data_IF_950576990025
#
_entry.id   IF_950576990025
#
_cell.length_a   1.000
_cell.length_b   1.000
_cell.length_c   1.000
_cell.angle_alpha   90.00
_cell.angle_beta   90.00
_cell.angle_gamma   90.00
#
_symmetry.space_group_name_H-M   'P 1'
#
loop_
_entity.id
_entity.type
_entity.pdbx_description
1 polymer ?
#
# COMPACT_ATOMS: atom_id res chain seq x y z
N UNK A 1 -10.35 -10.23 13.16
CA UNK A 1 -9.41 -9.91 11.72
C UNK A 1 -9.85 -9.35 11.19
N UNK A 2 -9.30 -8.14 10.10
CA UNK A 2 -9.47 -7.65 9.19
C UNK A 2 -9.27 -7.65 7.56
N UNK A 3 -9.95 -7.45 6.85
CA UNK A 3 -9.35 -7.66 5.58
C UNK A 3 -8.68 -7.09 4.83
N UNK A 4 -7.34 -6.77 4.82
CA UNK A 4 -6.43 -5.72 4.13
C UNK A 4 -6.45 -6.36 2.30
N UNK A 5 -6.38 -5.29 1.83
CA UNK A 5 -6.36 -4.98 0.38
C UNK A 5 -5.15 -4.36 -0.05
N UNK A 6 -4.72 -5.08 -0.94
CA UNK A 6 -2.55 -4.30 -1.53
C UNK A 6 -3.11 -4.10 -2.72
N UNK A 7 -1.91 -2.76 -3.21
CA UNK A 7 -1.69 -2.71 -4.74
C UNK A 7 -0.30 -2.18 -4.38
N UNK A 8 0.49 -3.24 -4.87
CA UNK A 8 2.02 -3.67 -5.06
C UNK A 8 2.56 -3.29 -6.71
N UNK A 9 3.68 -2.49 -6.03
CA UNK A 9 4.58 -2.49 -7.33
C UNK A 9 5.91 -2.25 -6.80
N UNK A 10 7.36 -1.55 -7.58
CA UNK A 10 8.65 -1.56 -7.36
C UNK A 10 8.49 -0.44 -6.70
N UNK A 11 9.44 -0.20 -5.95
CA UNK A 11 9.73 1.50 -5.12
C UNK A 11 9.65 2.72 -6.09
N UNK A 12 10.75 2.21 -7.03
CA UNK A 12 10.88 3.58 -8.16
C UNK A 12 9.44 3.77 -8.96
N UNK A 13 8.51 2.51 -8.97
CA UNK A 13 7.40 3.09 -10.00
C UNK A 13 6.83 3.75 -8.92
N UNK A 14 6.28 3.25 -7.26
CA UNK A 14 5.35 4.01 -6.67
C UNK A 14 6.02 5.92 -6.43
N UNK A 15 7.28 5.61 -6.10
CA UNK A 15 7.70 6.91 -5.35
C UNK A 15 8.50 8.17 -6.65
N UNK A 16 8.70 7.62 -8.00
CA UNK A 16 8.90 8.73 -8.66
C UNK A 16 8.46 8.47 -10.12
N UNK A 17 7.96 7.43 -10.53
CA UNK A 17 7.48 7.18 -12.18
C UNK A 17 5.66 7.92 -12.35
N UNK A 18 5.08 7.83 -10.88
CA UNK A 18 3.43 8.04 -10.56
C UNK A 18 3.42 9.18 -9.34
N UNK A 19 2.22 9.79 -9.85
CA UNK A 19 2.19 10.33 -8.57
C UNK A 19 1.51 10.17 -7.54
N UNK A 20 1.99 9.02 -6.82
CA UNK A 20 1.16 8.00 -5.29
C UNK A 20 1.55 8.96 -4.16
N UNK A 21 2.31 10.07 -4.10
CA UNK A 21 2.60 10.97 -3.11
C UNK A 21 1.32 11.72 -3.40
N UNK A 22 1.26 12.68 -4.08
CA UNK A 22 -0.08 13.60 -3.73
C UNK A 22 -1.30 12.79 -4.03
N UNK A 23 -1.40 11.66 -4.20
CA UNK A 23 -2.56 10.88 -4.58
C UNK A 23 -2.76 10.67 -2.93
N UNK A 24 -1.79 10.08 -2.19
CA UNK A 24 -2.31 9.84 -1.09
C UNK A 24 -2.55 11.59 0.43
N UNK A 25 -1.78 11.85 -0.08
CA UNK A 25 -1.83 13.47 0.53
C UNK A 25 -3.25 14.29 0.71
N UNK A 26 -3.92 14.34 -1.17
CA UNK A 26 -5.43 14.54 -1.33
C UNK A 26 -6.37 13.81 -0.18
N UNK A 27 -6.00 12.49 -0.27
CA UNK A 27 -6.68 11.39 0.45
C UNK A 27 -6.60 11.84 1.72
N UNK A 28 -5.65 11.72 2.37
CA UNK A 28 -5.55 12.34 4.01
C UNK A 28 -6.33 13.59 4.06
N UNK A 29 -5.92 14.53 3.14
CA UNK A 29 -6.57 16.06 3.53
C UNK A 29 -8.61 15.70 3.19
N UNK A 30 -8.58 14.85 2.62
CA UNK A 30 -10.00 14.68 2.60
C UNK A 30 -10.49 13.40 3.79
N UNK A 31 -10.08 13.10 4.28
CA UNK A 31 -10.44 12.30 5.37
C UNK A 31 -10.27 12.80 6.27
N UNK A 32 -9.39 13.55 6.42
CA UNK A 32 -9.08 14.50 7.49
C UNK A 32 -10.05 15.86 7.68
N UNK A 33 -10.93 16.59 6.43
CA UNK A 33 -11.51 17.20 6.27
C UNK A 33 -13.13 16.64 6.84
N UNK A 34 -13.49 15.53 6.57
CA UNK A 34 -14.73 14.56 7.03
C UNK A 34 -14.64 13.36 8.28
N UNK A 35 -13.28 14.18 9.22
CA UNK A 35 -13.09 13.64 10.67
C UNK A 35 -13.25 11.57 10.56
N UNK A 36 -12.59 11.16 9.65
CA UNK A 36 -12.79 10.16 9.07
C UNK A 36 -11.22 9.29 9.30
N UNK A 37 -10.89 8.22 10.06
CA UNK A 37 -9.40 7.83 10.32
C UNK A 37 -8.98 6.99 9.02
N UNK A 38 -7.79 7.22 9.44
CA UNK A 38 -6.46 6.94 7.94
C UNK A 38 -7.03 5.46 8.19
N UNK A 39 -7.41 4.93 6.92
CA UNK A 39 -7.99 2.90 6.84
C UNK A 39 -6.42 2.64 5.72
N UNK A 40 -5.55 3.86 4.66
CA UNK A 40 -4.62 3.16 4.47
C UNK A 40 -3.25 3.38 4.41
N UNK A 41 -2.31 3.26 3.61
CA UNK A 41 -0.79 3.31 4.01
C UNK A 41 -0.37 2.32 2.96
N UNK A 42 0.81 3.50 2.77
CA UNK A 42 2.52 2.78 1.90
C UNK A 42 3.25 2.28 3.02
N UNK A 43 3.61 1.57 2.36
CA UNK A 43 4.45 0.20 2.97
C UNK A 43 5.62 0.04 2.60
N UNK A 44 6.97 0.24 2.68
CA UNK A 44 8.26 -0.31 1.57
C UNK A 44 8.72 -1.80 2.15
N UNK A 45 8.80 -2.59 1.39
CA UNK A 45 9.84 -3.74 1.41
C UNK A 45 8.49 -4.95 2.40
N UNK A 46 7.54 -4.98 2.35
CA UNK A 46 6.45 -5.24 3.08
C UNK A 46 6.53 -7.15 3.66
N UNK A 47 6.97 -7.53 4.91
CA UNK A 47 7.10 -8.77 4.76
C UNK A 47 6.20 -9.76 4.08
N UNK A 48 4.99 -9.68 4.23
CA UNK A 48 3.71 -10.54 3.34
C UNK A 48 4.66 -10.85 2.13
N UNK A 49 5.21 -10.39 1.22
CA UNK A 49 5.93 -10.68 0.08
C UNK A 49 6.66 -11.41 -0.40
N UNK A 50 7.89 -11.65 0.98
CA UNK A 50 8.86 -12.51 1.24
C UNK A 50 8.58 -13.79 0.78
N UNK A 51 7.36 -14.24 1.63
CA UNK A 51 7.23 -15.83 1.29
C UNK A 51 6.74 -16.33 0.19
N UNK A 52 6.20 -15.82 -0.73
CA UNK A 52 5.46 -15.75 -2.32
C UNK A 52 6.26 -15.29 -2.93
N UNK A 53 7.34 -15.02 -3.47
CA UNK A 53 7.96 -14.46 -4.55
C UNK A 53 9.30 -14.80 -4.86
N UNK A 54 9.64 -15.94 -5.41
CA UNK A 54 10.97 -16.12 -5.90
C UNK A 54 11.54 -15.81 -7.03
N UNK A 55 12.56 -14.61 -6.60
CA UNK A 55 13.09 -13.65 -7.53
C UNK A 55 14.10 -14.37 -8.51
N UNK A 56 14.45 -14.89 -9.80
CA UNK A 56 14.88 -15.54 -10.11
C UNK A 56 15.85 -14.33 -10.85
N UNK A 57 16.34 -13.65 -9.62
CA UNK A 57 16.97 -12.25 -10.62
C UNK A 57 18.24 -11.62 -9.89
N UNK A 58 19.49 -11.42 -10.44
CA UNK A 58 20.32 -10.82 -9.61
C UNK A 58 20.55 -9.86 -9.03
N UNK A 59 19.51 -8.92 -9.08
CA UNK A 59 19.79 -7.84 -7.82
C UNK A 59 18.19 -8.09 -7.42
N UNK A 60 18.69 -7.66 -6.46
CA UNK A 60 17.46 -7.55 -5.34
C UNK A 60 16.31 -5.91 -5.52
N UNK A 61 15.33 -6.60 -6.05
CA UNK A 61 14.34 -5.54 -6.47
C UNK A 61 13.30 -5.27 -5.22
N UNK A 62 13.44 -4.46 -4.89
CA UNK A 62 13.17 -3.06 -3.95
C UNK A 62 11.47 -3.09 -4.04
N UNK A 63 10.76 -3.36 -3.03
CA UNK A 63 8.70 -3.40 -3.52
C UNK A 63 8.58 -2.62 -2.89
N UNK A 64 7.00 -1.81 -3.13
CA UNK A 64 6.35 -1.44 -2.31
C UNK A 64 4.71 -1.53 -2.22
N UNK A 65 4.17 -1.39 -1.42
CA UNK A 65 2.42 -2.05 -1.33
C UNK A 65 1.46 -0.85 -0.41
N UNK A 66 0.87 -0.55 -1.42
CA UNK A 66 -0.49 0.67 -0.82
C UNK A 66 -1.29 -0.42 -0.39
N UNK A 67 -1.70 -0.49 0.67
CA UNK A 67 -2.42 -1.37 1.78
C UNK A 67 -3.82 -0.40 2.33
N UNK A 68 -5.01 -1.09 2.23
CA UNK A 68 -6.02 -0.83 2.56
C UNK A 68 -7.12 -1.24 3.34
N UNK A 69 -8.18 -1.02 4.17
CA UNK A 69 -9.03 -1.26 4.37
C UNK A 69 -10.36 -1.30 3.70
N UNK A 70 -9.82 -0.57 2.47
CA UNK A 70 -10.97 -0.05 1.41
C UNK A 70 -10.33 -1.04 0.30
N UNK A 71 -11.41 -1.64 0.03
CA UNK A 71 -11.28 -2.44 -1.45
C UNK A 71 -11.49 -1.67 -2.41
N UNK A 72 -12.69 -1.00 -2.48
CA UNK A 72 -12.63 0.30 -3.95
C UNK A 72 -11.57 0.97 -4.24
N UNK A 73 -11.03 1.55 -2.98
CA UNK A 73 -9.80 2.37 -3.19
C UNK A 73 -8.80 1.60 -3.73
N UNK A 74 -8.04 0.37 -3.26
CA UNK A 74 -7.29 -0.41 -3.95
C UNK A 74 -7.77 -0.52 -5.53
N UNK A 75 -9.06 -1.04 -5.66
CA UNK A 75 -9.47 -1.42 -7.05
C UNK A 75 -9.17 -0.10 -7.84
N UNK A 76 -9.59 1.56 -7.47
CA UNK A 76 -9.04 2.15 -8.25
C UNK A 76 -7.96 2.84 -8.57
N UNK A 77 -6.85 2.20 -7.58
CA UNK A 77 -5.33 2.37 -8.11
C UNK A 77 -5.09 1.60 -9.15
N UNK A 78 -5.86 0.11 -8.98
CA UNK A 78 -5.29 -0.52 -10.13
C UNK A 78 -5.61 -0.40 -11.49
N UNK A 79 -7.10 0.52 -11.42
CA UNK A 79 -7.55 1.06 -12.97
C UNK A 79 -6.06 2.63 -13.12
N UNK A 80 -5.93 3.07 -11.97
CA UNK A 80 -4.99 4.36 -12.13
C UNK A 80 -4.00 4.30 -12.73
N UNK A 81 -3.34 3.30 -11.95
CA UNK A 81 -1.97 3.12 -12.10
C UNK A 81 -1.49 1.96 -13.41
N UNK A 82 -2.10 1.06 -13.46
CA UNK A 82 -2.18 -0.22 -14.21
C UNK A 82 -0.98 -1.71 -13.84
N UNK A 83 0.39 -0.79 -14.10
CA UNK A 83 1.05 -1.66 -13.37
C UNK A 83 1.41 -1.80 -11.92
N UNK A 84 0.14 -2.31 -11.08
CA UNK A 84 0.65 -2.96 -10.05
C UNK A 84 0.02 -4.24 -10.06
N UNK A 85 0.01 -5.01 -9.06
CA UNK A 85 -0.22 -6.17 -8.64
C UNK A 85 -1.44 -5.76 -7.70
N UNK A 86 -2.35 -6.69 -7.43
CA UNK A 86 -3.40 -6.42 -6.21
C UNK A 86 -3.76 -8.00 -5.84
N UNK A 87 -4.11 -7.50 -4.02
CA UNK A 87 -4.70 -8.89 -3.51
C UNK A 87 -5.58 -8.54 -2.37
N UNK A 88 -5.10 -9.51 -1.30
CA UNK A 88 -6.31 -9.37 -0.26
C UNK A 88 -5.28 -10.55 0.79
N UNK A 89 -5.52 -10.02 2.22
CA UNK A 89 -5.21 -10.33 3.15
C UNK A 89 -5.69 -10.63 3.93
N UNK A 90 -5.50 -11.86 5.40
CA UNK A 90 -6.44 -11.74 6.55
C UNK A 90 -5.52 -11.15 7.80
N UNK A 91 -5.17 -10.28 8.46
CA UNK A 91 -4.52 -10.20 9.85
C UNK A 91 -5.40 -9.64 10.74
N UNK A 92 -4.87 -10.08 11.83
CA UNK A 92 -5.36 -9.23 13.49
C UNK A 92 -4.51 -7.75 13.26
N UNK A 93 -5.19 -6.58 13.92
CA UNK A 93 -4.97 -5.25 13.74
C UNK A 93 -3.78 -5.21 15.33
N UNK A 94 -2.50 -5.22 14.84
CA UNK A 94 -1.56 -4.94 15.91
C UNK A 94 -1.62 -3.80 16.56
N UNK A 95 -2.71 -4.00 17.30
CA UNK A 95 -2.67 -2.16 18.37
C UNK A 95 -0.99 -1.62 18.91
N UNK A 96 -0.22 -3.36 18.91
CA UNK A 96 0.69 -2.79 19.63
C UNK A 96 1.76 -2.12 18.88
N UNK A 97 1.78 -1.71 17.27
CA UNK A 97 2.94 -1.20 16.36
C UNK A 97 2.55 0.00 15.31
N UNK A 98 1.70 0.87 16.66
CA UNK A 98 0.71 2.20 15.64
C UNK A 98 2.29 3.00 15.89
N UNK A 99 3.60 2.74 15.69
CA UNK A 99 4.39 3.90 15.92
C UNK A 99 5.52 3.77 14.32
N UNK A 100 4.47 3.31 13.61
CA UNK A 100 4.88 3.83 11.74
C UNK A 100 4.79 4.35 11.10
N UNK A 101 5.41 5.84 11.05
CA UNK A 101 6.05 6.91 10.40
C UNK A 101 4.60 7.85 9.69
N UNK A 102 4.56 8.61 10.57
CA UNK A 102 3.26 10.30 9.92
C UNK A 102 5.14 10.66 9.57
N UNK A 103 4.94 10.81 8.18
CA UNK A 103 5.71 11.80 7.15
C UNK A 103 5.00 12.40 6.47
#
# INVERSE_FOLDING_TARGET
MYNYYFALASVNFLTHEEPVEEILRERTNYYNSINKDIDFWLIRNPDFIKNNITFNQKQPISYAAIISLDKDFIQWLKLRLIFVMTGEFRSQLDTHNINTLSL
#
